data_IF_141122905038
#
_entry.id   IF_141122905038
#
_cell.length_a   1.000
_cell.length_b   1.000
_cell.length_c   1.000
_cell.angle_alpha   90.00
_cell.angle_beta   90.00
_cell.angle_gamma   90.00
#
_symmetry.space_group_name_H-M   'P 1'
#
loop_
_entity.id
_entity.type
_entity.pdbx_description
1 polymer ?
#
# COMPACT_ATOMS: atom_id res chain seq x y z
N UNK A 1 53.69 75.78 40.88
CA UNK A 1 53.66 75.63 41.86
C UNK A 1 52.18 74.68 41.97
N UNK A 2 51.95 73.82 42.34
CA UNK A 2 50.77 72.85 42.88
C UNK A 2 49.42 72.95 42.33
N UNK A 3 48.53 72.29 41.65
CA UNK A 3 48.43 70.36 41.97
C UNK A 3 47.75 70.36 40.84
N UNK A 4 48.14 68.64 39.68
CA UNK A 4 48.04 67.55 40.04
C UNK A 4 46.68 66.92 40.70
N UNK A 5 46.10 66.42 39.63
CA UNK A 5 45.09 65.29 39.82
C UNK A 5 43.22 65.38 39.72
N UNK A 6 42.66 65.09 38.91
CA UNK A 6 41.97 63.84 38.82
C UNK A 6 41.40 63.27 37.52
N UNK A 7 41.85 62.33 37.42
CA UNK A 7 41.11 61.45 36.02
C UNK A 7 40.08 60.70 36.91
N UNK A 8 38.98 60.89 36.78
CA UNK A 8 38.04 59.93 37.59
C UNK A 8 36.55 59.69 36.07
N UNK A 9 36.76 58.09 35.60
CA UNK A 9 35.87 57.47 35.57
C UNK A 9 34.21 57.93 34.71
N UNK A 10 34.19 58.03 33.28
CA UNK A 10 33.47 57.54 32.25
C UNK A 10 33.13 56.76 31.69
N UNK A 11 32.90 55.57 32.26
CA UNK A 11 32.76 54.28 31.74
C UNK A 11 32.19 53.29 32.96
N UNK A 12 30.68 53.61 33.03
CA UNK A 12 29.63 52.16 33.56
C UNK A 12 28.60 52.80 33.22
N UNK A 13 27.46 52.94 32.41
CA UNK A 13 26.16 53.13 31.79
C UNK A 13 25.60 53.36 30.69
N UNK A 14 25.99 52.35 30.17
CA UNK A 14 25.01 52.72 28.44
C UNK A 14 25.59 50.64 28.11
N UNK A 15 25.29 49.96 28.88
CA UNK A 15 25.17 48.19 28.14
C UNK A 15 24.00 47.87 28.98
N UNK A 16 23.03 47.98 29.22
CA UNK A 16 21.84 47.48 29.63
C UNK A 16 20.34 48.11 29.41
N UNK A 17 20.43 47.93 28.19
CA UNK A 17 19.37 48.60 27.11
C UNK A 17 19.24 47.71 25.61
N UNK A 18 19.27 46.75 25.83
CA UNK A 18 19.91 45.84 24.68
C UNK A 18 19.00 44.49 24.67
N UNK A 19 18.10 44.09 25.52
CA UNK A 19 17.81 42.86 25.78
C UNK A 19 16.13 42.79 26.08
N UNK A 20 15.57 44.34 26.17
CA UNK A 20 13.97 44.10 25.87
C UNK A 20 13.76 44.82 24.24
N UNK A 21 13.82 43.67 23.49
CA UNK A 21 13.29 43.80 22.26
C UNK A 21 12.45 42.15 22.86
N UNK A 22 11.06 42.38 22.67
CA UNK A 22 10.09 41.46 23.17
C UNK A 22 10.52 40.53 21.98
N UNK A 23 10.39 39.27 21.71
CA UNK A 23 10.95 38.00 21.20
C UNK A 23 8.86 38.15 21.13
N UNK A 24 8.86 38.40 19.70
CA UNK A 24 7.20 38.15 19.66
C UNK A 24 7.28 36.51 18.86
N UNK A 25 6.96 35.71 20.39
CA UNK A 25 6.19 34.24 19.77
C UNK A 25 5.06 34.89 18.79
N UNK A 26 5.28 34.73 17.55
CA UNK A 26 4.38 35.05 16.62
C UNK A 26 3.26 33.90 17.38
N UNK A 27 1.85 34.84 17.75
CA UNK A 27 1.22 33.55 18.17
C UNK A 27 0.57 33.64 16.49
N UNK A 28 0.78 32.19 16.24
CA UNK A 28 0.01 31.58 14.97
C UNK A 28 -1.61 31.67 14.88
N UNK A 29 -1.60 32.39 14.27
CA UNK A 29 -3.17 33.03 13.72
C UNK A 29 -3.86 31.81 13.33
N UNK A 30 -5.21 32.28 14.12
CA UNK A 30 -6.24 31.39 14.24
C UNK A 30 -6.89 31.42 13.08
N UNK A 31 -6.97 30.32 12.24
CA UNK A 31 -7.76 30.05 10.74
C UNK A 31 -9.47 29.56 10.80
N UNK A 32 -9.56 29.04 11.95
CA UNK A 32 -11.17 27.92 11.98
C UNK A 32 -12.18 28.73 11.58
N UNK A 33 -12.06 30.42 11.24
CA UNK A 33 -13.17 31.04 10.74
C UNK A 33 -13.05 31.34 9.54
N UNK A 34 -12.03 30.88 8.81
CA UNK A 34 -11.83 31.32 7.40
C UNK A 34 -11.91 30.18 6.30
N UNK A 35 -13.24 29.32 6.99
CA UNK A 35 -12.78 27.96 6.16
C UNK A 35 -13.80 28.47 4.68
N UNK A 36 -15.14 29.37 4.78
CA UNK A 36 -15.71 29.71 3.51
C UNK A 36 -15.16 30.59 2.54
N UNK A 37 -13.67 31.01 2.98
CA UNK A 37 -12.93 31.83 2.07
C UNK A 37 -11.92 30.66 1.91
N UNK A 38 -11.20 29.71 2.16
CA UNK A 38 -10.57 28.65 1.88
C UNK A 38 -11.50 27.42 0.53
N UNK A 39 -12.56 27.21 1.27
CA UNK A 39 -13.30 26.59 -0.17
C UNK A 39 -13.32 27.53 -1.26
N UNK A 40 -13.61 28.87 -1.44
CA UNK A 40 -13.29 29.56 -2.44
C UNK A 40 -12.22 29.69 -3.07
N UNK A 41 -11.04 29.85 -2.52
CA UNK A 41 -9.43 29.38 -3.10
C UNK A 41 -9.34 27.92 -3.23
N UNK A 42 -9.84 26.86 -3.10
CA UNK A 42 -9.75 25.35 -3.46
C UNK A 42 -10.12 25.27 -5.13
N UNK A 43 -11.20 26.30 -5.47
CA UNK A 43 -11.82 26.63 -6.58
C UNK A 43 -10.86 27.19 -7.78
N UNK A 44 -10.12 27.67 -6.93
CA UNK A 44 -9.27 28.83 -7.98
C UNK A 44 -8.10 27.40 -8.09
N UNK A 45 -7.45 26.58 -6.96
CA UNK A 45 -6.66 25.65 -7.33
C UNK A 45 -6.65 24.88 -8.20
N UNK A 46 -7.96 24.62 -8.16
CA UNK A 46 -8.80 23.23 -9.18
C UNK A 46 -8.43 24.04 -10.52
N UNK A 47 -8.76 25.09 -11.23
CA UNK A 47 -8.44 25.90 -12.20
C UNK A 47 -7.17 26.34 -12.55
N UNK A 48 -6.50 26.28 -12.03
CA UNK A 48 -4.79 26.41 -11.65
C UNK A 48 -4.53 25.32 -12.39
N UNK A 49 -4.77 24.06 -11.37
CA UNK A 49 -4.25 22.54 -11.92
C UNK A 49 -4.59 22.37 -13.19
N UNK A 50 -5.59 22.60 -13.80
CA UNK A 50 -6.25 22.30 -15.53
C UNK A 50 -5.90 23.36 -16.18
N UNK A 51 -5.20 24.31 -15.99
CA UNK A 51 -4.04 25.46 -16.85
C UNK A 51 -3.01 24.61 -16.62
N UNK A 52 -2.69 23.86 -15.94
CA UNK A 52 -1.23 23.31 -15.70
C UNK A 52 -1.23 22.25 -16.45
N UNK A 53 -2.81 21.40 -17.34
CA UNK A 53 -2.58 20.41 -17.60
C UNK A 53 -2.29 19.01 -16.34
N UNK A 54 -2.71 19.38 -15.29
CA UNK A 54 -2.44 18.42 -13.89
C UNK A 54 -4.02 17.88 -13.86
N UNK A 55 -4.95 18.62 -13.67
CA UNK A 55 -6.61 18.88 -13.58
C UNK A 55 -7.03 17.30 -14.04
N UNK A 56 -6.66 16.79 -15.22
CA UNK A 56 -6.80 15.59 -15.67
C UNK A 56 -6.28 13.82 -14.63
N UNK A 57 -5.42 14.36 -14.01
CA UNK A 57 -4.38 13.56 -13.25
C UNK A 57 -4.96 13.40 -11.18
N UNK A 58 -4.95 14.96 -10.98
CA UNK A 58 -5.25 15.56 -9.74
C UNK A 58 -6.80 16.57 -9.81
N UNK A 59 -7.12 16.10 -8.83
CA UNK A 59 -8.70 17.27 -8.68
C UNK A 59 -8.48 17.31 -7.20
N UNK A 60 -9.21 18.42 -7.05
CA UNK A 60 -9.68 18.92 -5.71
C UNK A 60 -10.68 18.45 -4.85
N UNK A 61 -10.26 17.83 -3.66
CA UNK A 61 -11.86 17.15 -3.28
C UNK A 61 -12.34 17.96 -2.03
N UNK A 62 -11.52 18.18 -1.15
CA UNK A 62 -12.04 19.33 -0.29
C UNK A 62 -10.78 20.44 0.26
N UNK A 63 -11.34 20.94 1.49
CA UNK A 63 -9.98 21.95 2.39
C UNK A 63 -10.70 22.02 3.60
N UNK A 64 -10.35 21.59 4.41
CA UNK A 64 -10.85 21.71 5.58
C UNK A 64 -9.57 22.90 6.61
N UNK A 65 -10.00 23.12 7.60
CA UNK A 65 -9.16 23.59 8.67
C UNK A 65 -8.85 22.59 9.97
N UNK A 66 -7.84 22.10 10.04
CA UNK A 66 -7.58 21.05 11.11
C UNK A 66 -8.49 21.53 12.69
N UNK A 67 -8.70 20.46 13.50
CA UNK A 67 -9.64 20.39 14.66
C UNK A 67 -8.56 21.47 15.54
N UNK A 68 -7.49 21.15 15.45
CA UNK A 68 -6.86 22.55 15.92
C UNK A 68 -6.94 24.36 15.79
N UNK A 69 -7.10 24.31 14.38
CA UNK A 69 -7.70 25.67 14.04
C UNK A 69 -6.91 26.66 13.60
N UNK A 70 -5.40 25.98 13.17
CA UNK A 70 -4.20 26.81 13.17
C UNK A 70 -3.81 25.83 11.87
N UNK A 71 -3.83 24.97 11.10
CA UNK A 71 -3.65 24.27 9.89
C UNK A 71 -4.43 23.85 8.67
N UNK A 72 -4.37 24.77 7.83
CA UNK A 72 -5.20 23.97 6.70
C UNK A 72 -4.72 22.72 5.18
N UNK A 73 -5.60 22.10 5.53
CA UNK A 73 -5.65 21.01 4.36
C UNK A 73 -6.41 20.95 3.36
N UNK A 74 -5.20 20.86 2.47
CA UNK A 74 -5.67 20.97 0.90
C UNK A 74 -5.78 19.29 0.45
N UNK A 75 -7.19 18.76 0.18
CA UNK A 75 -7.46 17.46 -0.04
C UNK A 75 -7.51 16.95 -1.88
N UNK A 76 -6.77 16.46 -1.96
CA UNK A 76 -6.43 16.12 -3.93
C UNK A 76 -6.63 14.75 -3.73
N UNK A 77 -7.28 14.28 -4.77
CA UNK A 77 -7.79 13.35 -5.83
C UNK A 77 -6.97 12.93 -6.77
N UNK A 78 -6.46 11.60 -6.83
CA UNK A 78 -6.17 10.72 -8.05
C UNK A 78 -6.92 9.43 -8.36
N UNK A 79 -8.40 10.07 -9.62
CA UNK A 79 -9.57 9.80 -10.08
C UNK A 79 -8.92 7.94 -10.59
N UNK A 80 -8.42 7.19 -10.16
CA UNK A 80 -8.53 5.86 -9.96
C UNK A 80 -8.43 5.12 -8.71
N UNK A 81 -9.21 3.73 -8.49
CA UNK A 81 -9.52 3.23 -7.76
C UNK A 81 -8.28 1.97 -7.55
N UNK A 82 -7.36 1.64 -8.42
CA UNK A 82 -6.03 1.41 -8.15
C UNK A 82 -4.79 1.78 -7.81
N UNK A 83 -4.45 0.96 -6.48
CA UNK A 83 -3.11 1.45 -6.22
C UNK A 83 -1.64 2.01 -7.43
N UNK A 84 -1.83 0.34 -8.44
CA UNK A 84 -0.38 0.42 -8.98
C UNK A 84 -0.87 1.65 -10.13
N UNK A 85 -2.37 1.90 -10.85
CA UNK A 85 -2.33 3.00 -11.67
C UNK A 85 -2.17 4.34 -10.75
N UNK A 86 -2.67 4.62 -9.93
CA UNK A 86 -2.21 5.42 -8.94
C UNK A 86 -1.12 5.81 -8.79
N UNK A 87 -0.01 4.60 -8.01
CA UNK A 87 1.20 5.34 -8.33
C UNK A 87 1.96 5.55 -9.50
N UNK A 88 1.41 4.43 -10.47
CA UNK A 88 2.16 5.04 -12.02
C UNK A 88 1.76 6.50 -12.29
N UNK A 89 0.29 7.08 -11.99
CA UNK A 89 0.22 8.10 -12.51
C UNK A 89 1.28 9.41 -11.38
N UNK A 90 1.56 9.09 -10.06
CA UNK A 90 1.71 9.83 -9.61
C UNK A 90 3.35 10.08 -9.60
N UNK A 91 4.09 8.54 -10.59
CA UNK A 91 5.30 8.77 -11.09
C UNK A 91 5.45 9.51 -12.03
N UNK A 92 4.17 9.39 -13.14
CA UNK A 92 4.83 9.90 -14.65
C UNK A 92 4.48 11.26 -14.23
N UNK A 93 3.42 12.12 -12.84
CA UNK A 93 3.19 13.53 -12.85
C UNK A 93 4.74 13.98 -12.14
N UNK A 94 5.45 13.43 -11.54
CA UNK A 94 6.90 14.02 -11.07
C UNK A 94 7.96 14.11 -12.08
N UNK A 95 7.77 13.17 -12.96
CA UNK A 95 8.65 12.58 -14.13
C UNK A 95 8.83 13.88 -15.12
N UNK A 96 7.72 14.15 -15.62
CA UNK A 96 6.65 14.71 -16.87
C UNK A 96 6.95 16.21 -16.30
N UNK A 97 7.07 16.45 -14.74
CA UNK A 97 6.67 17.92 -14.55
C UNK A 97 7.88 19.04 -14.81
N UNK A 98 8.96 17.92 -14.61
CA UNK A 98 10.51 18.78 -14.76
C UNK A 98 11.34 19.01 -16.02
N UNK A 99 10.58 20.52 -16.69
CA UNK A 99 10.95 20.99 -18.20
C UNK A 99 12.26 21.00 -17.65
N UNK A 100 13.14 21.58 -16.58
CA UNK A 100 14.62 21.88 -16.14
C UNK A 100 15.05 21.92 -14.84
N UNK A 101 16.64 21.93 -14.57
CA UNK A 101 17.14 21.26 -13.35
C UNK A 101 16.69 22.98 -12.51
N UNK A 102 16.68 23.84 -12.80
CA UNK A 102 16.44 25.12 -11.90
C UNK A 102 14.75 25.38 -11.36
N UNK A 103 13.80 24.37 -12.07
CA UNK A 103 12.58 24.85 -12.00
C UNK A 103 12.23 24.24 -10.68
N UNK A 104 10.98 24.62 -9.45
CA UNK A 104 10.66 23.75 -8.78
C UNK A 104 9.82 22.62 -8.99
N UNK A 105 10.17 21.61 -8.33
CA UNK A 105 9.81 20.54 -8.16
C UNK A 105 8.15 20.80 -8.45
N UNK A 106 7.18 19.15 -8.76
CA UNK A 106 5.71 19.32 -8.43
C UNK A 106 5.42 19.36 -7.30
N UNK A 107 6.28 18.83 -6.22
CA UNK A 107 5.73 18.83 -4.70
C UNK A 107 5.72 19.85 -4.56
N UNK A 108 7.25 21.02 -5.09
CA UNK A 108 6.86 22.79 -4.39
C UNK A 108 6.06 22.83 -4.94
N UNK A 109 5.91 23.32 -6.29
CA UNK A 109 5.02 23.62 -7.78
C UNK A 109 3.60 23.44 -6.47
N UNK A 110 3.23 22.22 -6.12
CA UNK A 110 1.34 22.18 -5.55
C UNK A 110 1.44 23.01 -4.16
N UNK A 111 2.98 22.33 -3.37
CA UNK A 111 2.83 23.48 -1.77
C UNK A 111 2.53 24.83 -1.95
N UNK A 112 3.52 25.23 -2.66
CA UNK A 112 4.42 26.62 -2.68
C UNK A 112 2.74 27.89 -3.33
N UNK A 113 2.17 26.86 -4.38
CA UNK A 113 1.13 27.32 -4.93
C UNK A 113 -0.40 27.74 -4.24
N UNK A 114 -0.58 26.44 -3.35
CA UNK A 114 -1.49 25.89 -2.21
C UNK A 114 -1.29 27.40 -0.97
N UNK A 115 -0.60 27.03 -0.60
CA UNK A 115 0.03 28.30 0.72
C UNK A 115 -0.32 29.68 -0.05
N UNK A 116 0.28 30.10 -1.16
CA UNK A 116 -0.13 31.06 -2.08
C UNK A 116 -1.60 31.54 -1.85
N UNK A 117 -2.71 30.53 -2.82
CA UNK A 117 -3.82 31.30 -2.90
C UNK A 117 -4.60 31.07 -1.69
N UNK A 118 -4.27 30.07 -0.53
CA UNK A 118 -5.09 30.10 0.86
C UNK A 118 -4.30 31.62 1.52
N UNK A 119 -3.39 32.06 1.18
CA UNK A 119 -2.81 33.10 1.85
C UNK A 119 -2.30 33.06 3.65
N UNK A 120 -1.91 31.78 3.43
CA UNK A 120 -1.52 31.84 4.77
C UNK A 120 -0.24 31.52 5.43
N UNK A 121 0.55 31.69 6.12
CA UNK A 121 2.07 31.27 6.62
C UNK A 121 2.44 29.58 6.06
N UNK A 122 3.47 29.26 5.83
CA UNK A 122 3.89 28.16 4.70
C UNK A 122 4.18 27.05 5.97
N UNK A 123 4.10 27.21 6.88
CA UNK A 123 3.75 26.49 8.18
C UNK A 123 2.72 25.89 8.89
N UNK A 124 1.32 26.50 8.22
CA UNK A 124 0.41 26.09 8.39
C UNK A 124 -0.48 25.71 7.17
N UNK A 125 0.30 25.06 6.51
CA UNK A 125 -0.41 24.77 4.98
C UNK A 125 0.56 23.18 5.09
N UNK A 126 -0.91 22.25 4.70
CA UNK A 126 -0.88 20.75 4.08
C UNK A 126 -1.36 20.42 3.21
N UNK A 127 -0.76 19.63 2.37
CA UNK A 127 -1.30 19.21 0.60
C UNK A 127 -1.48 17.56 1.03
N UNK A 128 -2.76 16.74 1.43
CA UNK A 128 -2.35 15.34 1.35
C UNK A 128 -3.10 14.95 -0.31
N UNK A 129 -2.54 14.33 -0.69
CA UNK A 129 -2.80 13.38 -1.93
C UNK A 129 -3.30 11.96 -1.67
N UNK A 130 -4.61 11.10 -1.82
CA UNK A 130 -4.97 10.49 -1.66
C UNK A 130 -5.77 9.69 -2.82
N UNK A 131 -5.75 8.16 -2.96
CA UNK A 131 -6.74 7.84 -3.61
C UNK A 131 -7.89 7.18 -2.88
N UNK A 132 -9.15 7.51 -4.03
CA UNK A 132 -10.64 7.88 -2.95
C UNK A 132 -10.86 5.99 -2.68
N UNK A 133 -11.18 6.16 -1.45
CA UNK A 133 -11.72 4.72 -1.48
C UNK A 133 -13.06 4.73 -1.91
N UNK A 134 -13.96 3.65 -2.34
CA UNK A 134 -14.75 3.52 -2.70
C UNK A 134 -15.93 2.84 -1.60
N UNK A 135 -16.27 3.84 -0.23
CA UNK A 135 -17.17 3.43 0.23
C UNK A 135 -18.15 4.65 1.01
N UNK A 136 -19.34 4.12 0.18
CA UNK A 136 -20.24 5.02 0.25
C UNK A 136 -21.07 5.78 1.45
N UNK A 137 -20.67 7.05 2.46
CA UNK A 137 -20.92 7.41 3.76
C UNK A 137 -19.78 7.73 4.20
N UNK A 138 -18.47 7.14 3.86
CA UNK A 138 -17.11 7.23 4.66
C UNK A 138 -16.35 7.79 4.17
N UNK A 139 -15.51 8.89 4.29
CA UNK A 139 -14.37 9.77 3.77
C UNK A 139 -13.04 8.69 4.54
N UNK A 140 -12.79 7.36 4.15
CA UNK A 140 -12.31 6.38 4.41
C UNK A 140 -10.67 6.86 3.39
N UNK A 141 -9.84 7.28 4.47
CA UNK A 141 -8.53 7.32 3.79
C UNK A 141 -7.96 5.93 2.76
N UNK A 142 -7.39 5.75 1.76
CA UNK A 142 -6.93 4.50 1.12
C UNK A 142 -5.14 4.38 2.21
N UNK A 143 -5.12 3.46 3.24
CA UNK A 143 -3.80 3.41 3.70
C UNK A 143 -2.97 2.21 2.81
N UNK A 144 -3.38 2.33 1.81
CA UNK A 144 -2.11 1.94 0.76
C UNK A 144 -1.18 2.64 -0.34
N UNK A 145 -2.12 4.17 -0.39
CA UNK A 145 -1.75 5.20 -0.83
C UNK A 145 -1.93 6.75 -0.27
N UNK A 146 -1.06 7.59 0.44
CA UNK A 146 -1.07 8.68 0.73
C UNK A 146 0.47 9.49 0.00
N UNK A 147 0.08 10.68 -0.38
CA UNK A 147 1.11 12.00 -0.24
C UNK A 147 1.11 12.92 1.20
N UNK A 148 1.62 13.59 1.78
CA UNK A 148 1.16 14.45 2.49
C UNK A 148 2.65 15.46 2.20
N UNK A 149 2.14 16.92 2.08
CA UNK A 149 3.57 17.95 1.76
C UNK A 149 3.21 18.84 2.57
N UNK A 150 4.12 19.12 3.36
CA UNK A 150 4.31 20.46 4.24
C UNK A 150 5.21 21.00 4.39
N UNK A 151 5.78 22.01 4.94
CA UNK A 151 6.70 23.20 4.98
C UNK A 151 7.74 23.00 6.34
N UNK A 152 8.98 22.38 6.40
CA UNK A 152 9.46 22.21 7.64
C UNK A 152 11.03 23.37 7.53
N UNK A 153 11.04 24.08 8.75
CA UNK A 153 12.59 25.10 8.41
C UNK A 153 12.81 25.34 6.83
N UNK A 154 12.02 26.15 6.30
CA UNK A 154 12.15 26.45 5.02
C UNK A 154 11.88 25.63 3.72
N UNK A 155 12.09 24.45 3.59
CA UNK A 155 12.14 23.52 2.80
C UNK A 155 10.51 22.89 2.59
N UNK A 156 9.90 22.63 1.78
CA UNK A 156 9.25 21.54 1.59
C UNK A 156 9.31 20.19 1.91
N UNK A 157 8.45 19.57 2.84
CA UNK A 157 8.65 17.90 2.95
C UNK A 157 7.51 17.33 2.32
N UNK A 158 8.19 16.06 1.85
CA UNK A 158 7.49 14.97 1.60
C UNK A 158 7.12 13.76 2.62
N UNK A 159 6.00 12.89 3.13
CA UNK A 159 5.92 11.72 3.40
C UNK A 159 4.63 10.64 2.47
N UNK A 160 5.39 10.22 1.90
CA UNK A 160 4.62 8.99 1.29
C UNK A 160 4.46 7.87 1.53
N UNK A 161 3.37 7.00 1.10
CA UNK A 161 3.53 5.68 0.64
C UNK A 161 2.57 5.46 -0.49
N UNK A 162 3.99 4.56 -0.67
CA UNK A 162 3.31 4.27 -2.53
C UNK A 162 3.23 2.94 -2.53
N UNK A 163 1.93 2.75 -3.21
CA UNK A 163 2.03 1.05 -3.70
C UNK A 163 2.39 0.10 -2.78
N UNK A 164 1.88 0.25 -1.50
CA UNK A 164 2.04 -0.78 -0.49
C UNK A 164 1.35 -1.85 -0.12
N UNK A 165 0.25 -1.55 -0.43
CA UNK A 165 -0.74 -2.88 -0.94
C UNK A 165 -0.40 -3.17 -2.36
N UNK A 166 0.82 -3.71 -2.95
CA UNK A 166 0.95 -4.79 -4.14
C UNK A 166 0.42 -5.99 -3.01
N UNK A 167 -0.42 -6.97 -3.86
CA UNK A 167 -0.96 -7.99 -3.51
C UNK A 167 0.34 -9.05 -2.64
N UNK A 168 0.38 -9.14 -1.18
CA UNK A 168 1.12 -9.55 -0.58
C UNK A 168 1.34 -10.82 -1.33
N UNK A 169 2.45 -11.05 -1.84
CA UNK A 169 3.34 -12.23 -2.76
C UNK A 169 4.23 -12.81 -1.98
N UNK A 170 4.06 -14.20 -1.05
CA UNK A 170 4.77 -14.62 0.05
C UNK A 170 5.54 -15.66 -1.29
N UNK A 171 7.10 -15.46 -1.48
CA UNK A 171 8.15 -16.49 -2.23
C UNK A 171 8.79 -17.61 -1.35
N UNK A 172 8.34 -18.57 -1.96
CA UNK A 172 8.89 -19.85 -0.79
C UNK A 172 9.42 -20.69 -2.30
N UNK A 173 10.97 -21.07 -1.70
CA UNK A 173 12.07 -22.09 -2.36
C UNK A 173 12.22 -23.45 -1.87
N UNK A 174 12.31 -24.62 -2.60
CA UNK A 174 11.65 -25.79 -2.64
C UNK A 174 13.17 -26.43 -3.57
N UNK A 175 14.17 -26.90 -2.93
CA UNK A 175 15.11 -27.81 -3.45
C UNK A 175 14.65 -28.59 -4.31
N UNK A 176 15.16 -29.20 -5.49
CA UNK A 176 14.85 -30.11 -5.93
C UNK A 176 15.55 -31.68 -5.27
N UNK A 177 16.42 -31.27 -4.69
CA UNK A 177 17.58 -32.27 -3.97
C UNK A 177 16.25 -33.07 -2.94
N UNK A 178 15.70 -32.39 -2.14
CA UNK A 178 14.58 -32.91 -1.15
C UNK A 178 13.87 -33.68 -1.56
N UNK A 179 13.94 -34.08 -2.99
CA UNK A 179 12.71 -34.93 -3.27
C UNK A 179 13.05 -35.80 -4.82
N UNK A 180 14.40 -35.47 -5.33
CA UNK A 180 14.94 -36.00 -6.32
C UNK A 180 15.79 -37.29 -6.22
N UNK A 181 15.81 -38.34 -6.24
CA UNK A 181 16.87 -39.65 -6.32
C UNK A 181 17.79 -39.92 -7.41
N UNK A 182 18.98 -38.97 -7.63
CA UNK A 182 19.72 -38.97 -8.45
C UNK A 182 21.70 -38.86 -7.98
N UNK A 183 21.39 -39.70 -7.19
CA UNK A 183 23.30 -39.56 -6.87
C UNK A 183 23.82 -40.09 -8.86
N UNK A 184 24.22 -38.87 -9.43
CA UNK A 184 24.42 -39.21 -10.16
C UNK A 184 25.20 -37.35 -11.60
N UNK A 185 26.38 -37.05 -11.69
CA UNK A 185 26.77 -36.69 -11.95
C UNK A 185 26.53 -34.71 -12.98
N UNK A 186 27.11 -34.24 -12.67
CA UNK A 186 27.21 -32.59 -13.43
C UNK A 186 27.21 -33.27 -15.00
N UNK A 187 25.88 -33.14 -15.43
CA UNK A 187 25.36 -32.37 -17.11
C UNK A 187 23.84 -32.44 -16.68
N UNK A 188 23.40 -31.20 -17.08
CA UNK A 188 23.59 -30.31 -18.35
C UNK A 188 22.01 -29.76 -18.91
N UNK A 189 21.80 -29.44 -17.92
CA UNK A 189 20.47 -28.50 -18.72
C UNK A 189 18.96 -29.81 -19.17
N UNK A 190 18.93 -30.70 -19.20
CA UNK A 190 18.02 -31.50 -20.02
C UNK A 190 17.26 -32.47 -18.64
N UNK A 191 17.77 -32.66 -17.53
CA UNK A 191 17.05 -32.69 -16.27
C UNK A 191 15.81 -31.88 -15.38
N UNK A 192 15.78 -30.63 -15.79
CA UNK A 192 14.75 -29.52 -15.65
C UNK A 192 13.28 -30.19 -16.13
N UNK A 193 13.70 -30.43 -17.64
CA UNK A 193 12.06 -30.51 -18.12
C UNK A 193 11.56 -31.92 -17.94
N UNK A 194 12.59 -32.54 -17.78
CA UNK A 194 11.69 -34.15 -17.13
C UNK A 194 10.85 -34.14 -16.26
N UNK A 195 12.00 -33.38 -15.11
CA UNK A 195 11.11 -32.87 -13.88
C UNK A 195 10.07 -32.40 -13.98
N UNK A 196 9.55 -31.12 -14.60
CA UNK A 196 8.96 -29.96 -14.78
C UNK A 196 7.30 -30.74 -15.04
N UNK A 197 7.28 -31.55 -16.32
CA UNK A 197 6.45 -32.59 -16.56
C UNK A 197 5.71 -33.46 -15.59
N UNK A 198 6.16 -33.89 -14.54
CA UNK A 198 6.16 -35.19 -13.50
C UNK A 198 5.58 -34.22 -12.24
N UNK A 199 6.22 -33.12 -11.93
CA UNK A 199 6.24 -32.49 -10.24
C UNK A 199 5.31 -31.36 -10.66
N UNK A 200 5.11 -30.89 -11.89
CA UNK A 200 3.73 -29.87 -11.85
C UNK A 200 2.23 -30.59 -11.81
N UNK A 201 2.03 -31.90 -12.61
CA UNK A 201 0.74 -32.45 -12.03
C UNK A 201 0.73 -33.22 -10.81
N UNK A 202 1.66 -33.23 -9.92
CA UNK A 202 1.64 -33.41 -8.00
C UNK A 202 1.51 -32.54 -7.56
N UNK A 203 1.80 -31.61 -8.35
CA UNK A 203 1.87 -29.94 -7.16
C UNK A 203 0.07 -29.98 -7.56
N UNK A 204 -0.54 -30.08 -8.79
CA UNK A 204 -1.98 -29.81 -8.93
C UNK A 204 -2.60 -30.44 -8.55
N UNK A 205 -2.34 -32.13 -8.38
CA UNK A 205 -2.56 -33.23 -7.11
C UNK A 205 -3.18 -32.73 -5.68
N UNK A 206 -1.58 -32.33 -5.50
CA UNK A 206 -1.46 -31.92 -3.96
C UNK A 206 -2.43 -30.77 -3.37
N UNK A 207 -2.36 -29.69 -4.51
CA UNK A 207 -3.31 -28.64 -4.71
C UNK A 207 -4.79 -29.12 -4.56
N UNK A 208 -5.24 -29.87 -4.95
CA UNK A 208 -6.96 -30.19 -5.28
C UNK A 208 -6.88 -30.97 -3.98
N UNK A 209 -6.45 -31.50 -3.69
CA UNK A 209 -6.38 -32.27 -2.39
C UNK A 209 -5.90 -31.59 -0.74
N UNK A 210 -5.70 -30.51 -1.03
CA UNK A 210 -5.38 -29.72 0.63
C UNK A 210 -6.69 -28.79 0.00
N UNK A 211 -6.84 -28.24 -0.63
CA UNK A 211 -8.05 -27.14 -1.26
C UNK A 211 -9.57 -27.63 -1.40
N UNK A 212 -9.86 -28.60 -2.23
CA UNK A 212 -10.83 -28.84 -3.24
C UNK A 212 -11.30 -29.65 -1.86
N UNK A 213 -11.42 -29.80 -0.64
CA UNK A 213 -12.10 -30.72 0.42
C UNK A 213 -13.12 -29.81 1.05
N UNK A 214 -14.32 -30.68 1.18
CA UNK A 214 -15.67 -30.06 1.92
C UNK A 214 -15.24 -29.79 3.53
N UNK A 215 -15.38 -28.73 3.76
CA UNK A 215 -14.93 -28.09 5.17
C UNK A 215 -16.59 -27.84 6.04
N UNK A 216 -16.44 -28.56 6.77
CA UNK A 216 -17.76 -28.56 8.09
C UNK A 216 -18.19 -26.60 7.91
N UNK A 217 -17.51 -25.87 8.32
CA UNK A 217 -17.98 -24.42 8.69
C UNK A 217 -17.56 -23.84 7.83
N UNK A 218 -17.90 -24.16 6.56
CA UNK A 218 -17.84 -23.40 5.26
C UNK A 218 -18.69 -23.89 4.00
N UNK A 219 -20.14 -23.99 4.85
CA UNK A 219 -21.86 -23.88 4.10
C UNK A 219 -21.43 -22.64 2.75
N UNK A 220 -21.80 -23.15 1.35
CA UNK A 220 -21.87 -22.23 0.84
C UNK A 220 -20.62 -22.00 0.10
N UNK A 221 -19.35 -22.36 0.32
CA UNK A 221 -18.52 -22.12 -0.62
C UNK A 221 -18.55 -23.52 -1.05
N UNK A 222 -17.61 -23.21 -2.50
CA UNK A 222 -16.83 -24.71 -2.97
C UNK A 222 -15.45 -24.26 -3.83
N UNK A 223 -14.58 -24.66 -2.84
CA UNK A 223 -13.03 -24.39 -2.80
C UNK A 223 -12.79 -25.00 -4.32
N UNK A 224 -12.20 -24.28 -5.21
CA UNK A 224 -12.02 -24.88 -6.91
C UNK A 224 -10.95 -24.46 -7.77
N UNK A 225 -9.72 -25.38 -7.72
CA UNK A 225 -8.71 -24.92 -8.73
C UNK A 225 -8.88 -24.51 -9.73
N UNK A 226 -8.35 -23.16 -10.42
CA UNK A 226 -8.58 -22.95 -11.58
C UNK A 226 -7.48 -23.00 -12.33
N UNK A 227 -7.07 -23.66 -13.72
CA UNK A 227 -6.08 -23.54 -14.20
C UNK A 227 -5.98 -22.23 -15.24
N UNK A 228 -4.44 -21.89 -15.21
CA UNK A 228 -4.62 -20.64 -16.10
C UNK A 228 -3.93 -20.89 -16.96
N UNK A 229 -4.14 -20.00 -18.55
CA UNK A 229 -3.66 -20.23 -19.90
C UNK A 229 -2.12 -20.17 -20.00
N UNK A 230 -1.70 -19.53 -19.04
CA UNK A 230 0.08 -19.23 -18.93
C UNK A 230 0.63 -20.94 -18.28
N UNK A 231 0.38 -21.86 -18.92
CA UNK A 231 1.09 -23.17 -18.91
C UNK A 231 2.55 -23.35 -19.75
N UNK A 232 3.98 -23.36 -18.98
CA UNK A 232 4.74 -23.80 -19.86
C UNK A 232 5.57 -24.79 -19.33
N UNK A 233 6.82 -25.39 -19.86
CA UNK A 233 7.63 -26.03 -19.16
C UNK A 233 8.06 -25.98 -18.43
N UNK A 234 8.15 -24.35 -17.94
CA UNK A 234 9.44 -24.44 -17.04
C UNK A 234 8.38 -23.56 -15.71
N UNK A 235 6.94 -23.12 -16.16
CA UNK A 235 5.82 -22.25 -15.52
C UNK A 235 4.65 -22.93 -14.86
N UNK A 236 4.11 -22.77 -14.12
CA UNK A 236 3.10 -23.54 -13.85
C UNK A 236 1.98 -22.01 -12.81
N UNK A 237 0.81 -21.88 -13.46
CA UNK A 237 0.22 -20.66 -12.64
C UNK A 237 -1.29 -21.20 -12.46
N UNK A 238 -1.59 -21.72 -11.47
CA UNK A 238 -3.29 -21.68 -10.99
C UNK A 238 -3.62 -21.20 -10.42
N UNK A 239 -4.89 -21.24 -10.06
CA UNK A 239 -5.17 -20.17 -8.73
C UNK A 239 -6.64 -20.95 -7.50
N UNK A 240 -6.91 -20.79 -6.12
CA UNK A 240 -7.50 -21.73 -5.64
C UNK A 240 -9.07 -20.18 -5.20
N UNK A 241 -10.20 -21.15 -5.55
CA UNK A 241 -11.03 -19.71 -5.86
C UNK A 241 -11.99 -20.03 -4.89
N UNK A 242 -12.81 -19.27 -4.05
CA UNK A 242 -13.86 -19.26 -2.93
C UNK A 242 -13.54 -20.20 -1.64
N UNK A 243 -11.95 -20.14 -1.43
CA UNK A 243 -11.67 -20.62 0.11
C UNK A 243 -12.54 -19.61 1.04
N UNK A 244 -12.69 -20.56 2.17
CA UNK A 244 -12.96 -20.11 3.25
C UNK A 244 -12.47 -19.30 4.65
N UNK A 245 -11.33 -19.86 4.79
CA UNK A 245 -10.42 -19.02 6.52
C UNK A 245 -9.34 -20.51 6.20
N UNK A 246 -8.55 -20.13 4.81
CA UNK A 246 -7.61 -20.71 4.70
C UNK A 246 -6.09 -19.66 5.00
N UNK A 247 -6.70 -18.79 5.42
CA UNK A 247 -5.77 -17.69 5.23
C UNK A 247 -6.19 -16.40 6.28
N UNK A 248 -6.97 -16.31 5.94
CA UNK A 248 -8.18 -15.32 6.86
C UNK A 248 -8.44 -16.15 8.33
N UNK A 249 -7.61 -16.43 8.79
CA UNK A 249 -7.88 -17.66 10.20
C UNK A 249 -8.48 -16.70 11.43
N UNK A 250 -8.26 -15.34 11.88
CA UNK A 250 -9.08 -15.19 12.99
C UNK A 250 -10.88 -14.15 11.71
N UNK A 251 -11.02 -14.42 10.55
CA UNK A 251 -11.75 -14.02 10.43
C UNK A 251 -13.44 -14.51 10.93
N UNK A 252 -14.21 -13.62 11.35
CA UNK A 252 -15.43 -14.41 12.10
C UNK A 252 -16.63 -14.06 11.46
N UNK A 253 -17.93 -14.46 11.26
CA UNK A 253 -19.30 -14.34 10.79
C UNK A 253 -19.67 -12.99 11.37
N UNK A 254 -20.53 -12.12 10.71
CA UNK A 254 -20.64 -10.78 11.51
C UNK A 254 -22.05 -11.65 12.34
N UNK A 255 -22.43 -10.28 13.18
CA UNK A 255 -23.27 -10.47 14.61
C UNK A 255 -24.71 -10.33 13.44
N UNK A 256 -24.81 -9.68 12.76
CA UNK A 256 -26.42 -9.68 11.94
C UNK A 256 -25.85 -11.27 10.87
N UNK A 257 -24.79 -11.77 10.82
CA UNK A 257 -25.04 -12.89 9.82
C UNK A 257 -25.61 -14.26 11.13
N UNK A 258 -24.93 -13.93 12.57
CA UNK A 258 -25.78 -14.96 13.54
C UNK A 258 -27.03 -14.52 13.72
N UNK A 259 -27.64 -13.39 13.70
CA UNK A 259 -28.66 -13.04 13.51
C UNK A 259 -29.81 -13.90 12.73
N UNK A 260 -28.83 -13.67 11.70
CA UNK A 260 -30.02 -13.94 10.13
C UNK A 260 -30.29 -15.33 10.60
N UNK A 261 -28.79 -16.56 10.72
CA UNK A 261 -28.94 -17.63 11.11
C UNK A 261 -30.37 -18.17 12.02
N UNK A 262 -30.24 -17.50 13.14
CA UNK A 262 -31.46 -17.79 14.04
C UNK A 262 -32.86 -17.57 13.48
N UNK A 263 -32.92 -16.82 12.70
CA UNK A 263 -34.38 -16.51 11.91
C UNK A 263 -34.69 -17.23 10.89
N UNK A 264 -33.54 -16.92 9.90
CA UNK A 264 -34.33 -17.09 8.00
C UNK A 264 -33.36 -18.05 7.53
N UNK A 265 -32.13 -18.64 8.33
CA UNK A 265 -31.12 -19.46 7.83
C UNK A 265 -30.18 -19.60 7.80
N UNK A 266 -29.36 -20.21 6.49
CA UNK A 266 -28.09 -20.76 7.38
C UNK A 266 -27.18 -18.88 6.13
N UNK A 267 -26.22 -18.24 6.84
CA UNK A 267 -25.86 -17.63 6.59
C UNK A 267 -24.05 -17.60 6.82
N UNK A 268 -23.26 -17.23 5.16
CA UNK A 268 -22.01 -16.99 5.70
C UNK A 268 -21.34 -15.12 5.03
N UNK A 269 -21.40 -14.43 5.56
CA UNK A 269 -20.72 -12.86 5.20
C UNK A 269 -19.57 -12.92 5.11
N UNK A 270 -18.58 -13.94 5.79
CA UNK A 270 -17.44 -13.68 5.91
C UNK A 270 -16.74 -13.44 4.17
N UNK A 271 -15.22 -12.68 4.31
CA UNK A 271 -14.74 -12.80 3.50
C UNK A 271 -14.33 -13.82 2.40
N UNK A 272 -14.79 -13.94 1.15
CA UNK A 272 -14.16 -15.40 0.37
C UNK A 272 -12.91 -14.73 0.07
N UNK A 273 -11.74 -15.96 0.20
CA UNK A 273 -10.34 -15.84 0.04
C UNK A 273 -10.34 -16.38 -1.28
N UNK A 274 -9.28 -15.82 -2.20
CA UNK A 274 -8.43 -16.72 -3.70
C UNK A 274 -7.16 -16.76 -3.23
N UNK A 275 -6.34 -17.95 -3.50
CA UNK A 275 -4.89 -17.84 -3.87
C UNK A 275 -4.55 -17.98 -4.96
N UNK A 276 -3.50 -16.87 -5.31
CA UNK A 276 -2.67 -17.46 -6.25
C UNK A 276 -1.02 -17.72 -6.70
N UNK A 277 -1.25 -19.12 -7.37
CA UNK A 277 0.08 -19.68 -7.18
C UNK A 277 0.71 -19.70 -8.71
N UNK A 278 1.75 -19.02 -8.36
CA UNK A 278 3.24 -18.74 -9.59
C UNK A 278 4.37 -19.72 -9.42
N UNK A 279 4.52 -20.52 -10.41
CA UNK A 279 5.22 -21.63 -9.92
C UNK A 279 6.52 -21.59 -11.03
N UNK A 280 7.69 -21.49 -10.56
CA UNK A 280 8.92 -21.34 -11.89
C UNK A 280 9.61 -22.62 -11.31
N UNK A 281 10.05 -23.34 -12.36
CA UNK A 281 10.73 -23.77 -11.94
C UNK A 281 12.38 -23.47 -12.84
N UNK A 282 13.33 -23.04 -11.85
CA UNK A 282 14.81 -22.18 -11.73
C UNK A 282 15.90 -23.18 -11.53
N UNK A 283 17.06 -22.86 -12.56
CA UNK A 283 18.10 -23.20 -12.44
C UNK A 283 19.72 -22.56 -12.15
N UNK A 284 19.90 -22.47 -10.65
CA UNK A 284 21.11 -22.31 -10.21
C UNK A 284 22.45 -23.00 -10.97
N UNK A 285 23.75 -22.49 -10.77
CA UNK A 285 24.53 -23.08 -11.21
C UNK A 285 25.02 -24.53 -10.22
N UNK A 286 24.35 -24.74 -9.56
CA UNK A 286 24.53 -26.15 -9.04
C UNK A 286 23.46 -26.90 -8.51
N UNK A 287 22.04 -26.27 -8.35
CA UNK A 287 21.43 -26.69 -7.85
C UNK A 287 19.58 -26.20 -8.71
N UNK A 288 18.59 -27.02 -8.84
CA UNK A 288 17.09 -26.77 -9.02
C UNK A 288 16.29 -26.80 -8.22
N UNK A 289 15.68 -25.96 -8.43
CA UNK A 289 14.51 -25.82 -7.31
C UNK A 289 12.89 -25.10 -7.85
N UNK A 290 11.80 -24.81 -7.60
CA UNK A 290 11.16 -25.00 -7.61
C UNK A 290 10.45 -23.71 -6.68
N UNK A 291 10.98 -22.02 -7.13
CA UNK A 291 10.37 -20.63 -7.11
C UNK A 291 8.90 -21.09 -7.01
N UNK A 292 8.14 -20.68 -5.98
CA UNK A 292 6.62 -20.63 -5.53
C UNK A 292 6.18 -19.45 -4.97
N UNK A 293 5.42 -18.59 -5.57
CA UNK A 293 5.11 -17.50 -5.67
C UNK A 293 3.38 -17.22 -4.64
N UNK A 294 3.02 -17.42 -3.74
CA UNK A 294 1.54 -17.17 -3.13
C UNK A 294 1.30 -15.86 -3.31
N UNK A 295 0.12 -15.66 -3.71
CA UNK A 295 -0.40 -14.16 -3.30
C UNK A 295 -2.05 -14.64 -2.77
N UNK A 296 -2.20 -13.63 -2.11
CA UNK A 296 -3.56 -13.89 -1.48
C UNK A 296 -4.73 -12.67 -2.27
N UNK A 297 -6.01 -12.90 -1.84
CA UNK A 297 -7.02 -12.16 -2.03
C UNK A 297 -8.50 -12.49 -1.95
N UNK A 298 -8.84 -11.92 -1.84
CA UNK A 298 -10.25 -11.60 -1.01
C UNK A 298 -11.14 -11.01 -1.57
N UNK A 299 -12.44 -11.23 -1.57
CA UNK A 299 -13.70 -11.02 -1.69
C UNK A 299 -14.70 -10.79 -0.90
N UNK A 300 -15.78 -9.97 -1.53
CA UNK A 300 -17.59 -10.54 -0.44
C UNK A 300 -17.30 -11.55 -0.06
N UNK A 301 -18.16 -11.70 0.91
CA UNK A 301 -18.93 -13.03 1.28
C UNK A 301 -20.18 -13.39 1.04
N UNK A 302 -21.16 -11.87 0.62
CA UNK A 302 -22.34 -12.53 0.52
C UNK A 302 -22.59 -12.94 -1.24
N UNK A 303 -21.56 -12.10 -2.01
CA UNK A 303 -21.73 -12.05 -3.22
C UNK A 303 -20.44 -13.18 -3.79
N UNK A 304 -20.59 -14.08 -5.28
CA UNK A 304 -19.01 -14.89 -5.52
C UNK A 304 -18.41 -13.81 -6.13
N UNK A 305 -17.27 -13.22 -6.04
CA UNK A 305 -16.95 -12.37 -6.92
C UNK A 305 -16.43 -12.78 -8.34
N UNK A 306 -16.33 -11.52 -9.59
CA UNK A 306 -16.02 -12.01 -10.10
C UNK A 306 -14.49 -11.92 -10.61
N UNK A 307 -14.20 -12.14 -11.65
CA UNK A 307 -13.08 -12.02 -12.03
C UNK A 307 -12.03 -10.44 -11.41
N UNK A 308 -12.43 -9.36 -11.85
CA UNK A 308 -12.12 -8.30 -11.29
C UNK A 308 -12.37 -7.93 -10.02
N UNK A 309 -13.27 -8.77 -9.46
CA UNK A 309 -14.31 -8.59 -8.02
C UNK A 309 -13.19 -8.87 -6.91
N UNK A 310 -12.41 -9.45 -6.73
CA UNK A 310 -11.34 -9.69 -5.88
C UNK A 310 -10.05 -8.72 -5.64
N UNK A 311 -10.11 -8.17 -4.65
CA UNK A 311 -9.49 -7.16 -3.64
C UNK A 311 -7.86 -7.64 -2.98
N UNK A 312 -6.91 -7.40 -3.38
CA UNK A 312 -5.52 -7.69 -2.53
C UNK A 312 -6.20 -8.08 -1.10
N UNK A 313 -5.33 -9.18 -0.72
CA UNK A 313 -5.18 -9.10 0.98
C UNK A 313 -3.93 -8.06 1.07
N UNK A 314 -4.66 -7.20 2.50
CA UNK A 314 -3.89 -5.85 2.97
C UNK A 314 -2.55 -6.28 4.09
N UNK A 315 -1.40 -5.54 4.19
CA UNK A 315 -0.65 -5.97 4.88
C UNK A 315 -0.81 -6.45 6.40
N UNK A 316 -2.05 -5.83 6.38
CA UNK A 316 -2.41 -6.46 7.78
C UNK A 316 -2.97 -8.04 7.89
N UNK A 317 -2.79 -8.66 6.91
CA UNK A 317 -2.97 -9.54 6.65
C UNK A 317 -1.72 -10.82 6.12
N UNK A 318 -0.41 -9.88 5.98
CA UNK A 318 0.58 -10.62 5.81
C UNK A 318 1.22 -11.84 6.58
N UNK A 319 1.15 -11.78 7.77
CA UNK A 319 1.47 -12.83 8.93
C UNK A 319 0.76 -14.38 8.70
N UNK A 320 -0.20 -14.20 8.63
CA UNK A 320 -1.72 -15.10 7.91
C UNK A 320 -1.03 -15.74 6.66
N UNK A 321 -0.69 -14.85 5.85
CA UNK A 321 0.20 -15.25 4.75
C UNK A 321 1.14 -16.15 4.47
N UNK A 322 2.09 -15.60 5.52
CA UNK A 322 3.30 -15.94 5.84
C UNK A 322 3.43 -17.53 6.04
N UNK A 323 2.21 -17.25 7.55
CA UNK A 323 2.10 -18.68 8.06
C UNK A 323 1.68 -19.38 7.47
N UNK A 324 0.69 -19.76 6.29
CA UNK A 324 0.18 -20.56 5.65
C UNK A 324 0.88 -20.87 4.17
N UNK A 325 1.98 -20.08 4.00
CA UNK A 325 3.14 -20.01 2.74
C UNK A 325 4.11 -21.35 3.54
N UNK A 326 4.34 -21.01 4.70
CA UNK A 326 5.21 -21.99 5.25
C UNK A 326 5.16 -23.37 5.56
N UNK A 327 3.13 -23.70 6.28
CA UNK A 327 2.65 -24.61 6.25
C UNK A 327 2.70 -25.34 4.43
N UNK A 328 2.62 -24.64 3.44
CA UNK A 328 1.97 -25.07 2.22
C UNK A 328 3.31 -25.46 1.80
N UNK A 329 4.41 -24.96 2.51
CA UNK A 329 5.98 -25.49 1.67
C UNK A 329 6.28 -27.09 2.30
N UNK A 330 6.10 -27.12 3.61
CA UNK A 330 6.28 -28.12 4.32
C UNK A 330 5.34 -29.04 3.81
N UNK A 331 4.14 -29.40 3.95
CA UNK A 331 3.18 -30.05 3.38
C UNK A 331 3.26 -30.65 2.05
N UNK A 332 3.56 -29.46 1.46
CA UNK A 332 4.01 -30.11 -0.40
C UNK A 332 5.36 -30.60 -0.62
N UNK A 333 6.61 -30.34 0.08
CA UNK A 333 7.63 -31.34 0.59
C UNK A 333 7.47 -32.51 1.09
N UNK A 334 6.57 -33.24 2.14
CA UNK A 334 6.26 -34.19 2.34
C UNK A 334 5.45 -34.84 1.37
N UNK A 335 4.23 -34.71 0.84
CA UNK A 335 3.70 -35.04 -0.45
C UNK A 335 4.55 -35.48 -1.52
N UNK A 336 5.39 -34.77 -2.19
CA UNK A 336 6.61 -34.82 -3.19
C UNK A 336 7.35 -36.29 -2.65
N UNK A 337 7.44 -36.13 -1.25
CA UNK A 337 8.71 -36.97 -1.30
C UNK A 337 7.67 -38.40 -0.83
N UNK A 338 6.46 -38.31 -0.66
CA UNK A 338 5.70 -40.07 -0.56
C UNK A 338 5.47 -40.10 -1.95
N UNK A 339 4.81 -39.32 -2.71
CA UNK A 339 4.66 -39.94 -4.35
C UNK A 339 6.01 -40.46 -4.62
N UNK A 340 7.05 -40.35 -4.34
CA UNK A 340 8.12 -40.56 -4.63
C UNK A 340 8.59 -42.39 -4.39
N UNK A 341 8.28 -42.76 -3.30
CA UNK A 341 7.87 -44.06 -2.70
C UNK A 341 6.90 -45.17 -3.30
#
# INVERSE_FOLDING_TARGET
MRSMYLIRFCVLGSLLLLCCFPNHLDAQEYLGNDLAFFAKKAELFQRWLDQKELGQFLSVDSVRVANNGYEVELFLQIPSSNPDSVAGIWRSLKNNYQANVSAPTLQESLFQTFVRFMEIDPTQGNVQIYMPHYDPGKQVYNSCFYIWLWQEAGRVKEDSKIADCKSQTVEIYIPMDDFSTGSGGVEGTLKGYTSSKKVFPLILEFARKKYEQNKPDCEGRKPTLVHSDKQSDFYLEFYVNDLCQEVLTDERQSIWCDFVELWWGPCNDMRRERLEFNINLSQSQKEVYLRIKITGKFGSGLYRPRKSGWMDMDPDFEDFLEEHAIIFKSELIEFLKRKRN
#
